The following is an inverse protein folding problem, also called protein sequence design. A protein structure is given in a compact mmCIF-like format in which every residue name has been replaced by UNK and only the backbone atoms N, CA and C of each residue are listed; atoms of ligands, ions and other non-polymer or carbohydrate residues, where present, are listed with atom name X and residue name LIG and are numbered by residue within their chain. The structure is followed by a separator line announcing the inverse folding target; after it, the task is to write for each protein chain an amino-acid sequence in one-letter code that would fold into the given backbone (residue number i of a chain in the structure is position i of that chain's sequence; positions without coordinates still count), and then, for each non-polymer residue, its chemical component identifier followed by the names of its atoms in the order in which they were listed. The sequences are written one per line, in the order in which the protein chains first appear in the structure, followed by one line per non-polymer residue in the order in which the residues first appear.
data_IF_812959675562
#
_entry.id   IF_812959675562
#
_cell.length_a   1.000
_cell.length_b   1.000
_cell.length_c   1.000
_cell.angle_alpha   90.00
_cell.angle_beta   90.00
_cell.angle_gamma   90.00
#
_symmetry.space_group_name_H-M   'P 1'
#
loop_
_entity.id
_entity.type
_entity.pdbx_description
1 polymer ?
#
# COMPACT_ATOMS: atom_id res chain seq x y z
N UNK A 1 10.38 -0.41 -26.37
CA UNK A 1 9.67 -1.70 -26.09
C UNK A 1 10.74 -2.97 -25.34
N UNK A 2 11.15 -3.02 -24.09
CA UNK A 2 12.14 -3.09 -23.18
C UNK A 2 11.80 -4.78 -23.10
N UNK A 3 13.32 -5.72 -23.67
CA UNK A 3 12.91 -6.82 -23.82
C UNK A 3 12.19 -7.84 -22.38
N UNK A 4 11.55 -8.73 -22.79
CA UNK A 4 10.92 -9.64 -21.49
C UNK A 4 12.03 -9.88 -20.86
N UNK A 5 13.16 -10.63 -22.03
CA UNK A 5 14.40 -11.67 -21.12
C UNK A 5 15.07 -11.63 -20.13
N UNK A 6 15.05 -9.79 -20.25
CA UNK A 6 16.28 -9.06 -18.98
C UNK A 6 15.03 -9.52 -17.91
N UNK A 7 14.25 -9.33 -17.31
CA UNK A 7 13.39 -8.97 -16.44
C UNK A 7 13.10 -10.75 -15.52
N UNK A 8 13.96 -11.46 -16.25
CA UNK A 8 13.77 -13.30 -15.92
C UNK A 8 15.16 -13.00 -14.36
N UNK A 9 16.22 -12.69 -14.37
CA UNK A 9 17.23 -12.43 -13.80
C UNK A 9 17.58 -11.44 -12.60
N UNK A 10 16.92 -10.18 -13.04
CA UNK A 10 16.92 -8.86 -11.67
C UNK A 10 17.57 -9.45 -10.39
N UNK A 11 18.27 -9.34 -9.83
CA UNK A 11 18.34 -8.90 -8.57
C UNK A 11 16.94 -8.43 -7.64
N UNK A 12 16.66 -8.77 -6.47
CA UNK A 12 15.44 -7.91 -5.84
C UNK A 12 15.66 -6.82 -5.40
N UNK A 13 16.95 -6.43 -5.54
CA UNK A 13 17.75 -4.79 -5.48
C UNK A 13 17.66 -3.95 -6.43
N UNK A 14 18.02 -4.53 -7.79
CA UNK A 14 17.07 -3.24 -8.71
C UNK A 14 16.17 -3.37 -8.69
N UNK A 15 15.00 -4.61 -9.01
CA UNK A 15 13.67 -4.32 -8.70
C UNK A 15 12.70 -3.48 -7.97
N UNK A 16 13.96 -3.50 -6.90
CA UNK A 16 13.40 -2.15 -5.80
C UNK A 16 13.52 -0.90 -6.14
N UNK A 17 15.09 -0.81 -6.88
CA UNK A 17 15.14 0.58 -7.46
C UNK A 17 14.69 1.26 -8.88
N UNK A 18 14.15 -0.01 -9.03
CA UNK A 18 13.33 0.52 -10.31
C UNK A 18 12.15 1.08 -10.05
N UNK A 19 11.24 0.63 -9.16
CA UNK A 19 10.13 0.72 -8.46
C UNK A 19 9.89 2.29 -7.80
N UNK A 20 11.08 2.10 -6.84
CA UNK A 20 11.53 3.45 -6.19
C UNK A 20 11.11 4.72 -7.24
N UNK A 21 12.51 4.57 -8.65
CA UNK A 21 12.19 5.63 -9.19
C UNK A 21 11.03 5.78 -9.74
N UNK A 22 10.01 4.76 -10.39
CA UNK A 22 8.69 5.14 -10.76
C UNK A 22 8.39 6.04 -10.17
N UNK A 23 7.90 5.52 -8.86
CA UNK A 23 7.55 6.31 -7.35
C UNK A 23 8.11 7.56 -7.38
N UNK A 24 9.26 8.09 -7.26
CA UNK A 24 9.83 9.31 -7.17
C UNK A 24 9.06 10.26 -8.64
N UNK A 25 8.87 9.68 -9.56
CA UNK A 25 8.52 10.03 -10.77
C UNK A 25 7.08 10.46 -10.67
N UNK A 26 6.20 10.18 -9.38
CA UNK A 26 5.08 10.33 -9.76
C UNK A 26 3.78 9.29 -10.25
N UNK A 27 4.92 8.25 -10.89
CA UNK A 27 4.31 6.69 -11.24
C UNK A 27 3.35 6.05 -10.53
N UNK A 28 2.92 4.60 -11.11
CA UNK A 28 1.83 4.33 -10.30
C UNK A 28 2.49 2.73 -10.53
N UNK A 29 2.49 1.50 -9.56
CA UNK A 29 3.10 0.52 -9.64
C UNK A 29 1.67 -0.62 -8.79
N UNK A 30 2.51 -1.66 -9.93
CA UNK A 30 1.61 -2.87 -9.40
C UNK A 30 2.72 -3.89 -8.82
N UNK A 31 2.61 -4.52 -7.66
CA UNK A 31 3.31 -4.91 -6.69
C UNK A 31 2.20 -6.18 -5.76
N UNK A 32 3.42 -6.94 -5.35
CA UNK A 32 2.94 -8.28 -4.41
C UNK A 32 2.99 -7.43 -2.62
N UNK A 33 2.65 -8.29 -2.52
CA UNK A 33 2.35 -7.40 -0.43
C UNK A 33 2.07 -9.10 -0.19
N UNK A 34 2.53 -9.08 1.04
CA UNK A 34 1.93 -10.03 2.38
C UNK A 34 0.68 -11.09 2.20
N UNK A 35 -0.52 -9.87 1.79
CA UNK A 35 -1.96 -10.30 1.59
C UNK A 35 -2.06 -10.57 -0.19
N UNK A 36 -2.37 -9.61 -1.02
CA UNK A 36 -2.71 -9.84 -2.13
C UNK A 36 -1.92 -8.38 -3.08
N UNK A 37 -2.08 -8.74 -4.25
CA UNK A 37 -1.68 -7.84 -5.23
C UNK A 37 -1.98 -6.55 -5.22
N UNK A 38 -1.16 -5.38 -5.47
CA UNK A 38 -1.65 -4.18 -4.88
C UNK A 38 -1.43 -3.18 -5.81
N UNK A 39 -1.92 -2.28 -6.06
CA UNK A 39 -1.60 -0.90 -6.95
C UNK A 39 -1.18 0.06 -5.86
N UNK A 40 -0.11 0.92 -6.39
CA UNK A 40 0.30 2.20 -5.48
C UNK A 40 1.00 3.38 -6.06
N UNK A 41 0.89 3.89 -5.29
CA UNK A 41 1.90 5.36 -5.72
C UNK A 41 2.64 6.15 -4.27
N UNK A 42 3.47 6.71 -4.53
CA UNK A 42 3.94 7.63 -3.21
C UNK A 42 2.71 8.39 -2.50
N UNK A 43 2.46 8.26 -1.67
CA UNK A 43 1.49 8.74 -0.70
C UNK A 43 1.45 10.22 -0.55
N UNK A 44 1.92 11.02 -0.89
CA UNK A 44 2.40 12.58 -0.50
C UNK A 44 1.93 13.32 -2.16
N UNK A 45 1.75 12.22 -3.16
CA UNK A 45 1.82 12.48 -4.15
C UNK A 45 0.19 12.46 -4.51
N UNK A 46 -0.76 13.64 -4.75
CA UNK A 46 -2.32 13.63 -4.82
C UNK A 46 -2.27 13.64 -6.19
N UNK A 47 -1.86 13.79 -7.12
CA UNK A 47 -1.95 13.54 -8.69
C UNK A 47 -1.70 12.00 -8.92
N UNK A 48 -0.89 11.54 -8.11
CA UNK A 48 -0.54 10.09 -8.61
C UNK A 48 -1.93 9.26 -7.44
N UNK A 49 -2.20 9.43 -6.78
CA UNK A 49 -3.44 8.95 -5.75
C UNK A 49 -4.58 9.28 -6.62
N UNK A 50 -5.21 10.81 -7.40
CA UNK A 50 -5.78 10.15 -8.20
C UNK A 50 -6.30 9.67 -9.66
N UNK A 51 -4.74 9.69 -9.87
CA UNK A 51 -4.91 8.69 -11.03
C UNK A 51 -4.90 6.82 -10.74
N UNK A 52 -4.64 6.55 -9.37
CA UNK A 52 -5.33 5.23 -8.82
C UNK A 52 -6.35 5.23 -8.55
N UNK A 53 -7.34 6.12 -8.35
CA UNK A 53 -8.75 6.25 -8.34
C UNK A 53 -9.66 6.22 -9.44
N UNK A 54 -9.22 7.05 -10.67
CA UNK A 54 -9.55 6.42 -11.85
C UNK A 54 -9.53 5.60 -12.73
N UNK A 55 -8.01 4.72 -12.39
CA UNK A 55 -7.31 3.71 -12.69
C UNK A 55 -8.87 2.29 -12.37
N UNK A 56 -8.69 2.63 -11.07
CA UNK A 56 -9.66 1.65 -10.18
C UNK A 56 -11.74 2.05 -10.60
N UNK A 57 -11.20 3.20 -11.02
CA UNK A 57 -12.93 3.09 -11.34
C UNK A 57 -13.33 3.30 -10.06
N UNK A 58 -13.29 4.06 -9.07
CA UNK A 58 -13.96 4.54 -7.34
C UNK A 58 -14.50 5.57 -7.57
N UNK A 59 -15.64 5.58 -8.26
CA UNK A 59 -16.84 6.90 -8.04
C UNK A 59 -16.60 7.11 -6.44
N UNK A 60 -16.64 6.58 -5.45
CA UNK A 60 -16.39 7.09 -4.17
C UNK A 60 -15.17 7.09 -3.40
N UNK A 61 -14.32 7.61 -3.42
CA UNK A 61 -13.28 8.21 -3.23
C UNK A 61 -12.90 7.25 -1.73
N UNK A 62 -12.93 6.23 -1.68
CA UNK A 62 -12.84 5.09 -0.62
C UNK A 62 -11.52 5.51 0.01
N UNK A 63 -11.39 5.60 1.27
CA UNK A 63 -9.90 6.12 1.56
C UNK A 63 -9.19 4.71 1.35
N UNK A 64 -7.97 5.24 0.82
CA UNK A 64 -6.68 3.74 0.66
C UNK A 64 -6.15 3.67 1.60
N UNK A 65 -5.58 2.59 2.04
CA UNK A 65 -4.38 2.65 3.13
C UNK A 65 -3.06 3.02 2.60
N UNK A 66 -2.10 3.05 3.33
CA UNK A 66 -0.73 3.32 3.15
C UNK A 66 0.34 2.45 3.79
N UNK A 67 1.24 1.75 2.97
CA UNK A 67 2.43 0.70 3.72
C UNK A 67 3.37 1.98 4.54
N UNK A 68 4.25 1.52 5.52
CA UNK A 68 4.77 2.38 6.05
C UNK A 68 5.91 1.64 6.63
N UNK A 69 7.35 2.03 6.51
CA UNK A 69 8.44 0.93 6.66
C UNK A 69 8.50 0.40 8.32
N UNK A 70 8.07 1.15 8.75
CA UNK A 70 8.22 0.80 10.55
C UNK A 70 7.15 1.91 10.98
N UNK A 71 7.26 1.21 12.80
CA UNK A 71 6.10 2.49 13.32
C UNK A 71 7.06 3.75 13.46
N UNK A 72 8.45 4.28 13.22
CA UNK A 72 8.95 5.24 13.18
C UNK A 72 8.24 6.01 11.96
N UNK A 73 8.10 5.40 10.96
CA UNK A 73 7.95 5.98 9.85
C UNK A 73 6.53 6.42 10.31
N UNK A 74 5.85 5.40 11.06
CA UNK A 74 4.00 5.79 10.76
C UNK A 74 4.36 6.97 11.65
N UNK A 75 4.77 7.66 12.64
CA UNK A 75 4.90 8.55 13.26
C UNK A 75 4.63 9.80 12.14
N UNK A 76 5.68 9.92 11.50
CA UNK A 76 5.62 11.12 11.35
C UNK A 76 4.37 11.29 9.81
N UNK A 77 3.55 10.45 10.17
CA UNK A 77 2.63 10.68 9.68
C UNK A 77 0.58 10.53 9.60
N UNK A 78 1.35 10.72 11.33
CA UNK A 78 -0.12 10.11 12.28
C UNK A 78 0.58 11.39 13.43
N UNK A 79 -0.32 12.17 14.08
CA UNK A 79 0.04 13.27 15.05
C UNK A 79 -1.16 13.16 16.36
N UNK A 80 -2.41 12.02 16.59
CA UNK A 80 -2.60 11.43 17.03
C UNK A 80 -3.35 10.36 17.60
N UNK A 81 -2.22 9.45 17.02
CA UNK A 81 -2.09 7.79 17.14
C UNK A 81 -1.86 7.59 18.88
N UNK A 82 -2.84 6.89 19.64
CA UNK A 82 -2.51 6.46 20.37
C UNK A 82 -1.47 5.88 20.80
N UNK A 83 -0.57 5.46 22.00
CA UNK A 83 0.52 4.60 22.15
C UNK A 83 -0.10 2.75 22.02
N UNK A 84 -1.00 2.72 22.14
CA UNK A 84 -1.32 1.59 22.27
C UNK A 84 -1.90 1.01 20.85
N UNK A 85 -2.08 1.79 19.71
CA UNK A 85 -2.20 1.39 18.43
C UNK A 85 -0.74 0.93 18.36
N UNK A 86 0.10 1.59 18.14
CA UNK A 86 1.94 0.92 18.18
C UNK A 86 2.20 -0.27 18.42
N UNK A 87 1.72 -0.66 19.73
CA UNK A 87 1.67 -1.98 20.46
C UNK A 87 0.92 -3.31 19.54
N UNK A 88 0.52 -2.55 19.47
CA UNK A 88 -1.04 -3.63 18.53
C UNK A 88 -0.77 -4.10 17.60
N UNK A 89 0.13 -2.98 16.93
CA UNK A 89 0.94 -3.45 15.33
C UNK A 89 1.93 -3.86 15.57
N UNK A 90 2.53 -3.82 16.66
CA UNK A 90 3.96 -4.30 16.56
C UNK A 90 3.97 -6.17 17.14
N UNK A 91 3.00 -6.15 17.98
CA UNK A 91 2.72 -7.83 18.74
C UNK A 91 1.74 -8.32 17.18
N UNK A 92 1.14 -8.03 16.05
CA UNK A 92 0.39 -8.28 15.26
C UNK A 92 1.19 -9.73 14.59
N UNK A 93 0.51 -10.72 14.70
CA UNK A 93 1.03 -11.77 13.77
C UNK A 93 0.74 -12.44 12.70
N UNK A 94 -0.49 -11.38 12.13
CA UNK A 94 -1.06 -11.55 10.91
C UNK A 94 -1.33 -10.20 10.49
N UNK A 95 -1.65 -9.92 9.19
CA UNK A 95 -1.76 -8.77 8.68
C UNK A 95 -2.36 -7.74 8.94
N UNK A 96 -1.69 -6.57 9.74
CA UNK A 96 -2.99 -6.14 10.01
C UNK A 96 -2.58 -4.19 9.71
N UNK A 97 -3.82 -4.03 9.59
CA UNK A 97 -4.44 -2.28 9.16
C UNK A 97 -4.92 -1.34 10.59
N UNK A 98 -3.84 -0.49 10.71
CA UNK A 98 -4.35 0.32 11.92
C UNK A 98 -4.63 1.42 11.35
N UNK A 99 -6.54 2.15 11.44
CA UNK A 99 -7.05 3.32 11.25
C UNK A 99 -6.59 4.15 12.29
N UNK A 100 -6.04 5.10 11.91
CA UNK A 100 -5.17 5.83 13.10
C UNK A 100 -5.83 7.40 12.79
N UNK A 101 -5.78 8.06 13.83
CA UNK A 101 -6.30 9.64 14.11
C UNK A 101 -4.84 10.41 13.66
N UNK A 102 -5.15 12.00 13.44
CA UNK A 102 -4.33 12.75 12.85
C UNK A 102 -3.48 12.50 11.71
N UNK A 103 -4.46 12.21 10.75
CA UNK A 103 -3.74 12.16 9.39
C UNK A 103 -2.53 13.11 8.86
N UNK A 104 -1.68 13.44 8.51
CA UNK A 104 -0.56 14.78 8.14
C UNK A 104 0.69 13.88 7.41
N UNK A 105 0.87 14.63 6.16
CA UNK A 105 1.83 14.58 5.29
C UNK A 105 1.51 13.48 4.54
N UNK A 106 0.68 13.61 4.33
CA UNK A 106 0.46 12.64 3.12
C UNK A 106 -0.71 13.39 2.05
N UNK A 107 -0.97 12.60 1.12
CA UNK A 107 -1.67 13.87 -0.27
C UNK A 107 -3.28 14.12 0.70
N UNK A 108 -3.82 15.23 0.05
CA UNK A 108 -5.47 15.51 0.81
C UNK A 108 -6.14 14.72 0.86
N UNK A 109 -6.15 14.61 -0.84
CA UNK A 109 -7.25 13.30 -1.02
C UNK A 109 -7.19 11.71 -0.75
N UNK A 110 -5.88 11.47 0.28
CA UNK A 110 -6.29 9.82 0.81
C UNK A 110 -6.47 10.24 2.36
N UNK A 111 -6.84 11.32 2.51
CA UNK A 111 -7.75 11.92 4.12
C UNK A 111 -9.06 11.76 3.82
N UNK A 112 -10.23 10.86 4.79
CA UNK A 112 -11.31 11.06 4.68
C UNK A 112 -12.12 12.38 5.80
N UNK A 113 -13.00 12.45 5.72
CA UNK A 113 -13.76 13.77 6.63
C UNK A 113 -13.41 13.54 7.87
N UNK A 114 -12.80 12.51 8.10
CA UNK A 114 -12.79 11.65 9.92
C UNK A 114 -11.60 12.03 10.36
N UNK A 115 -10.26 12.94 9.13
CA UNK A 115 -9.22 12.94 9.58
C UNK A 115 -8.33 11.59 9.91
N UNK A 116 -8.26 10.59 9.34
CA UNK A 116 -8.08 8.99 9.86
C UNK A 116 -7.37 8.68 8.57
N UNK A 117 -6.09 7.72 8.69
CA UNK A 117 -4.93 7.02 8.13
C UNK A 117 -4.85 6.22 8.27
N UNK A 118 -5.65 4.85 7.44
CA UNK A 118 -4.61 3.57 6.98
C UNK A 118 -3.96 3.27 6.80
N UNK A 119 -3.17 2.88 8.11
CA UNK A 119 -1.59 2.38 7.79
C UNK A 119 -1.63 0.83 7.97
N UNK A 120 -0.71 -0.12 7.40
CA UNK A 120 0.02 -0.96 7.67
C UNK A 120 1.46 -1.20 7.74
N UNK A 121 2.17 -2.30 8.21
CA UNK A 121 4.06 -2.88 8.38
C UNK A 121 3.39 -4.02 7.30
N UNK A 122 4.02 -3.77 6.20
CA UNK A 122 3.93 -5.29 5.72
C UNK A 122 5.26 -5.64 5.82
N UNK A 123 4.60 -7.33 5.84
CA UNK A 123 5.44 -8.38 6.81
C UNK A 123 5.87 -9.01 4.78
N UNK A 124 6.76 -8.14 4.05
CA UNK A 124 7.01 -8.73 3.02
C UNK A 124 8.46 -8.06 2.42
N UNK A 125 9.71 -9.03 1.88
CA UNK A 125 10.70 -8.02 1.56
C UNK A 125 10.80 -6.84 1.07
N UNK A 126 10.11 -7.73 -0.70
CA UNK A 126 10.20 -5.94 -1.87
C UNK A 126 9.79 -4.61 -0.72
N UNK A 127 8.28 -5.05 -0.39
CA UNK A 127 7.92 -3.95 -0.02
C UNK A 127 8.54 -3.22 1.13
N UNK A 128 9.39 -3.90 2.20
CA UNK A 128 10.10 -3.38 3.22
C UNK A 128 11.28 -2.38 2.69
N UNK A 129 12.42 -3.11 1.61
CA UNK A 129 13.48 -2.63 0.77
C UNK A 129 12.37 -1.46 -0.15
N UNK A 130 11.58 -1.60 -0.57
CA UNK A 130 11.63 -0.33 -1.31
C UNK A 130 10.33 0.65 -0.06
N UNK A 131 9.74 0.92 0.73
CA UNK A 131 9.75 1.94 1.53
C UNK A 131 10.83 2.32 1.96
N UNK A 132 12.02 1.99 2.42
CA UNK A 132 13.26 2.21 3.06
C UNK A 132 13.73 3.15 1.89
N UNK A 133 13.86 2.54 0.58
CA UNK A 133 14.95 3.12 -0.14
C UNK A 133 13.87 4.24 -0.19
N UNK A 134 12.50 4.41 -0.52
CA UNK A 134 11.62 5.41 -1.09
C UNK A 134 12.13 6.49 -0.10
N UNK A 135 11.66 5.91 1.37
CA UNK A 135 11.83 6.95 2.73
C UNK A 135 10.80 8.08 3.11
N UNK A 136 9.17 7.50 2.31
CA UNK A 136 7.56 8.02 2.30
C UNK A 136 7.17 6.56 2.34
N UNK A 137 5.61 6.60 2.86
CA UNK A 137 4.75 5.88 2.67
C UNK A 137 3.90 5.60 1.34
N UNK A 138 3.79 4.22 0.82
CA UNK A 138 2.95 4.17 -0.44
C UNK A 138 1.87 3.63 -0.56
N UNK A 139 1.16 4.27 -1.08
CA UNK A 139 -0.46 3.85 -1.32
C UNK A 139 -0.27 2.21 -1.43
N UNK A 140 -1.39 1.53 -0.92
CA UNK A 140 -1.93 0.39 -0.94
C UNK A 140 -3.16 0.19 -1.12
N UNK A 141 -3.72 -0.35 -2.51
CA UNK A 141 -4.97 -1.14 -2.56
C UNK A 141 -4.86 -2.45 -3.50
N UNK A 142 -6.09 -2.77 -3.08
CA UNK A 142 -6.19 -4.21 -4.23
C UNK A 142 -6.09 -3.97 -5.38
N UNK A 143 -5.26 -4.82 -6.21
CA UNK A 143 -5.23 -4.49 -7.52
C UNK A 143 -6.63 -5.17 -8.38
N UNK A 144 -7.88 -4.61 -8.38
CA UNK A 144 -8.83 -5.02 -9.04
C UNK A 144 -9.72 -3.90 -8.90
N UNK A 145 -10.47 -3.48 -10.08
CA UNK A 145 -11.60 -2.51 -10.30
C UNK A 145 -12.63 -2.36 -9.29
N UNK A 146 -13.02 -1.30 -8.66
CA UNK A 146 -14.16 -0.90 -7.32
C UNK A 146 -14.93 -1.86 -7.70
N UNK A 147 -15.56 -2.58 -6.59
CA UNK A 147 -16.72 -3.52 -6.49
C UNK A 147 -16.41 -4.86 -7.45
N UNK A 148 -15.10 -5.14 -8.07
CA UNK A 148 -15.24 -6.52 -8.49
C UNK A 148 -14.53 -7.40 -7.42
N UNK A 149 -13.92 -8.78 -7.64
CA UNK A 149 -13.28 -9.44 -6.89
C UNK A 149 -12.22 -9.02 -6.80
N UNK A 150 -10.87 -9.59 -5.34
CA UNK A 150 -10.05 -9.26 -5.66
C UNK A 150 -8.86 -9.84 -6.24
N UNK A 151 -8.06 -9.69 -6.91
CA UNK A 151 -7.07 -10.39 -7.59
C UNK A 151 -6.00 -11.13 -6.37
N UNK A 152 -5.98 -12.58 -6.78
CA UNK A 152 -5.37 -13.24 -5.48
C UNK A 152 -4.31 -12.98 -6.36
N UNK A 153 -3.55 -13.37 -7.33
CA UNK A 153 -2.45 -13.38 -8.11
C UNK A 153 -1.98 -12.28 -9.34
N UNK A 154 -1.19 -12.38 -9.98
CA UNK A 154 -1.27 -11.30 -10.90
C UNK A 154 -1.67 -11.63 -12.06
N UNK A 155 -1.73 -13.31 -12.07
CA UNK A 155 -2.55 -13.36 -13.13
C UNK A 155 -4.50 -13.14 -13.47
N UNK A 156 -4.71 -13.18 -12.25
CA UNK A 156 -6.21 -12.46 -11.96
C UNK A 156 -6.41 -10.87 -12.29
N UNK A 157 -5.65 -10.48 -12.31
CA UNK A 157 -5.08 -8.61 -12.22
C UNK A 157 -5.70 -8.49 -13.89
N UNK A 158 -6.91 -7.85 -13.72
CA UNK A 158 -7.86 -6.66 -14.58
C UNK A 158 -6.42 -6.33 -15.79
N UNK A 159 -6.33 -6.64 -16.87
CA UNK A 159 -5.67 -6.04 -18.28
C UNK A 159 -5.49 -4.72 -17.71
N UNK A 160 -6.64 -3.97 -18.02
CA UNK A 160 -7.06 -2.93 -18.18
C UNK A 160 -6.01 -1.92 -16.89
N UNK A 161 -6.18 -2.24 -15.64
CA UNK A 161 -4.90 -2.55 -14.11
C UNK A 161 -3.45 -2.70 -14.70
N UNK A 162 -3.22 -3.34 -15.38
CA UNK A 162 -1.88 -3.77 -16.16
C UNK A 162 -1.38 -3.07 -16.98
N UNK A 163 -2.15 -2.52 -17.63
CA UNK A 163 -1.92 -1.50 -18.73
C UNK A 163 -1.98 0.19 -18.28
N UNK A 164 -2.80 0.14 -17.44
CA UNK A 164 -2.85 1.45 -16.36
C UNK A 164 -1.74 2.09 -15.51
N UNK A 165 -1.06 0.84 -15.08
CA UNK A 165 0.41 1.13 -14.14
C UNK A 165 1.67 1.53 -15.11
N UNK A 166 2.10 2.37 -14.32
CA UNK A 166 3.65 2.90 -15.00
C UNK A 166 4.68 1.42 -14.38
N UNK A 167 4.64 0.70 -14.33
CA UNK A 167 5.84 -0.59 -13.80
C UNK A 167 4.83 -1.98 -12.61
N UNK A 168 5.45 -3.14 -13.59
CA UNK A 168 4.68 -4.05 -12.93
C UNK A 168 6.31 -5.03 -12.15
N UNK A 169 6.14 -5.01 -10.99
CA UNK A 169 6.63 -5.96 -10.26
C UNK A 169 6.78 -7.17 -10.59
N UNK A 170 8.14 -7.91 -10.88
CA UNK A 170 8.06 -9.25 -11.13
C UNK A 170 7.62 -10.39 -10.39
N UNK A 171 7.02 -11.18 -10.65
CA UNK A 171 5.75 -12.21 -10.00
C UNK A 171 6.95 -13.05 -9.21
N UNK A 172 8.25 -13.47 -9.61
CA UNK A 172 8.69 -13.88 -8.98
C UNK A 172 9.37 -13.47 -7.23
N UNK A 173 8.99 -12.18 -6.95
CA UNK A 173 9.21 -11.38 -5.69
C UNK A 173 7.65 -11.49 -4.77
N UNK A 174 7.13 -12.20 -5.30
CA UNK A 174 5.59 -12.34 -5.08
C UNK A 174 5.71 -13.23 -3.07
N UNK A 175 6.27 -14.15 -3.11
CA UNK A 175 6.99 -14.62 -1.49
C UNK A 175 5.27 -15.58 -1.35
N UNK A 176 4.95 -15.49 -0.14
CA UNK A 176 3.82 -16.07 0.11
C UNK A 176 2.97 -15.79 0.98
N UNK A 177 2.57 -14.74 0.16
CA UNK A 177 0.82 -13.79 0.77
C UNK A 177 -0.20 -14.86 1.46
N UNK A 178 -0.27 -14.39 2.39
CA UNK A 178 -2.05 -15.11 3.14
C UNK A 178 -3.06 -14.52 1.97
N UNK A 179 -3.01 -14.25 0.78
CA UNK A 179 -4.15 -14.25 0.23
C UNK A 179 -5.50 -13.55 0.19
N UNK A 180 -5.07 -13.35 1.70
CA UNK A 180 -6.30 -12.32 2.53
C UNK A 180 -6.19 -10.99 2.86
N UNK A 181 -7.37 -10.25 2.58
CA UNK A 181 -6.94 -9.15 3.11
C UNK A 181 -6.86 -8.77 4.58
N UNK A 182 -6.07 -7.91 5.02
CA UNK A 182 -5.70 -7.66 6.21
C UNK A 182 -6.68 -7.61 7.07
N UNK A 183 -6.98 -7.86 8.07
CA UNK A 183 -7.41 -7.17 9.60
C UNK A 183 -8.06 -5.69 9.25
N UNK A 184 -8.86 -5.06 9.84
CA UNK A 184 -8.47 -3.33 10.46
C UNK A 184 -8.96 -3.54 11.58
N UNK A 185 -8.75 -2.79 12.16
CA UNK A 185 -7.95 -2.10 13.76
C UNK A 185 -8.63 -0.54 13.63
N UNK A 186 -9.91 0.07 14.52
CA UNK A 186 -9.31 1.59 14.72
C UNK A 186 -9.33 2.24 15.79
N UNK A 187 -8.44 3.03 15.78
CA UNK A 187 -8.18 3.46 16.81
C UNK A 187 -8.41 5.38 17.33
N UNK A 188 -9.18 5.30 18.24
CA UNK A 188 -9.80 7.03 18.86
C UNK A 188 -8.33 7.34 19.44
N UNK A 189 -8.80 8.54 19.72
CA UNK A 189 -7.41 9.85 20.25
C UNK A 189 -7.22 8.87 21.46
N UNK A 190 -8.42 8.86 22.05
CA UNK A 190 -8.62 8.05 23.60
C UNK A 190 -8.04 6.88 24.04
N UNK A 191 -7.62 6.35 23.00
CA UNK A 191 -7.44 4.99 23.06
C UNK A 191 -8.29 3.79 22.95
N UNK A 192 -9.29 4.61 22.77
CA UNK A 192 -10.50 3.58 21.66
C UNK A 192 -10.24 2.45 20.46
N UNK A 193 -10.68 1.21 20.94
CA UNK A 193 -10.34 0.32 19.61
C UNK A 193 -11.75 -0.18 19.15
N UNK A 194 -11.92 -0.36 17.63
CA UNK A 194 -13.04 -1.20 17.30
C UNK A 194 -12.66 -1.49 16.16
N UNK A 195 -12.70 -3.02 16.40
CA UNK A 195 -12.45 -4.33 15.03
C UNK A 195 -13.47 -3.40 13.67
N UNK A 196 -12.91 -3.17 12.64
CA UNK A 196 -13.94 -3.02 11.56
C UNK A 196 -14.15 -4.17 10.61
N UNK A 197 -13.11 -5.18 10.42
CA UNK A 197 -13.07 -6.27 9.89
C UNK A 197 -11.72 -7.20 10.41
N UNK A 198 -12.27 -8.62 10.44
CA UNK A 198 -11.21 -9.53 10.45
C UNK A 198 -10.83 -9.61 9.56
#
# INVERSE_FOLDING_TARGET
MQNISDKKNAPLQEEVERAVEVLRRGGIILYPTDTVWGIGCDATNAEAVDRIYRLKRSENKKSMLVLCASADMVVRYVNRAPGIAFEVMEMATTPLTASLPGAAGVAPNLIPAEGTLGVRIPDHEFCRRMLRALGRPVVSTSANISGQPTAVGLQDVAQEIVDGVDFVVNPRFEGKPTRKASSIIAFGEGGEVKIIRE
#
